data_IF_734893248405
#
_entry.id   IF_734893248405
#
_cell.length_a   1.000
_cell.length_b   1.000
_cell.length_c   1.000
_cell.angle_alpha   90.00
_cell.angle_beta   90.00
_cell.angle_gamma   90.00
#
_symmetry.space_group_name_H-M   'P 1'
#
loop_
_entity.id
_entity.type
_entity.pdbx_description
1 polymer ?
#
# COMPACT_ATOMS: atom_id res chain seq x y z
N UNK A 1 -15.56 40.12 60.82
CA UNK A 1 -14.96 38.84 61.38
C UNK A 1 -15.86 37.89 59.88
N UNK A 2 -14.68 37.58 58.58
CA UNK A 2 -15.39 36.62 57.68
C UNK A 2 -15.01 35.12 57.73
N UNK A 3 -15.77 34.06 58.03
CA UNK A 3 -15.72 32.87 58.40
C UNK A 3 -14.71 32.61 56.85
N UNK A 4 -13.47 32.02 56.59
CA UNK A 4 -12.24 31.16 55.75
C UNK A 4 -13.06 29.92 55.89
N UNK A 5 -14.03 29.47 54.60
CA UNK A 5 -14.55 28.46 54.39
C UNK A 5 -13.10 27.55 53.67
N UNK A 6 -12.23 27.11 54.77
CA UNK A 6 -11.65 25.91 53.85
C UNK A 6 -12.49 25.10 52.89
N UNK A 7 -11.95 25.16 51.64
CA UNK A 7 -12.49 24.27 51.12
C UNK A 7 -11.02 23.18 50.66
N UNK A 8 -11.47 21.80 50.90
CA UNK A 8 -10.97 20.41 50.93
C UNK A 8 -10.81 20.25 49.44
N UNK A 9 -9.77 20.25 48.88
CA UNK A 9 -9.57 19.73 48.10
C UNK A 9 -9.67 17.95 47.94
N UNK A 10 -11.02 17.57 47.43
CA UNK A 10 -11.65 16.10 47.24
C UNK A 10 -10.13 15.39 46.24
N UNK A 11 -9.61 14.34 47.03
CA UNK A 11 -8.48 13.79 46.54
C UNK A 11 -9.01 13.68 45.01
N UNK A 12 -8.18 13.84 43.71
CA UNK A 12 -8.79 13.25 42.27
C UNK A 12 -8.29 12.05 42.62
N UNK A 13 -9.52 10.80 42.21
CA UNK A 13 -9.50 9.37 42.26
C UNK A 13 -8.34 9.90 40.70
N UNK A 14 -6.69 8.98 41.37
CA UNK A 14 -6.45 8.74 40.22
C UNK A 14 -6.49 7.49 39.88
N UNK A 15 -7.03 7.06 38.39
CA UNK A 15 -7.21 6.02 37.69
C UNK A 15 -6.16 4.71 38.07
N UNK A 16 -7.25 4.17 39.11
CA UNK A 16 -6.19 2.84 39.64
C UNK A 16 -5.83 2.18 38.23
N UNK A 17 -4.62 1.88 38.47
CA UNK A 17 -4.38 1.11 37.50
C UNK A 17 -4.75 -0.31 37.20
N UNK A 18 -5.23 -0.73 35.96
CA UNK A 18 -5.96 -2.31 36.15
C UNK A 18 -5.43 -3.61 37.09
N UNK A 19 -5.96 -4.30 37.81
CA UNK A 19 -5.76 -5.25 38.84
C UNK A 19 -4.16 -5.71 37.79
N UNK A 20 -3.25 -6.13 38.35
CA UNK A 20 -2.42 -7.32 37.67
C UNK A 20 -3.57 -7.96 37.33
N UNK A 21 -3.28 -8.67 35.77
CA UNK A 21 -3.75 -9.70 35.31
C UNK A 21 -3.55 -11.33 36.37
N UNK A 22 -4.66 -11.11 37.01
CA UNK A 22 -4.32 -12.53 37.93
C UNK A 22 -4.45 -13.86 37.18
N UNK A 23 -3.13 -14.09 36.91
CA UNK A 23 -2.99 -15.38 36.36
C UNK A 23 -4.20 -16.80 37.21
N UNK A 24 -5.06 -16.44 36.70
CA UNK A 24 -5.96 -17.84 37.76
C UNK A 24 -4.71 -18.78 36.97
N UNK A 25 -4.53 -19.87 37.47
CA UNK A 25 -3.99 -21.01 37.29
C UNK A 25 -5.11 -21.99 37.62
N UNK A 26 -5.78 -22.23 36.28
CA UNK A 26 -6.72 -22.87 36.18
C UNK A 26 -5.83 -24.35 36.41
N UNK A 27 -6.27 -24.96 37.36
CA UNK A 27 -6.22 -26.43 37.50
C UNK A 27 -7.22 -27.26 36.91
N UNK A 28 -6.36 -27.94 35.82
CA UNK A 28 -6.69 -28.63 34.97
C UNK A 28 -7.05 -29.93 35.98
N UNK A 29 -7.71 -30.22 36.72
CA UNK A 29 -7.76 -31.93 36.72
C UNK A 29 -8.20 -32.91 35.62
N UNK A 30 -6.94 -33.25 35.46
CA UNK A 30 -7.10 -34.50 34.90
C UNK A 30 -7.52 -34.99 33.49
N UNK A 31 -6.86 -33.90 32.76
CA UNK A 31 -5.89 -34.07 31.44
C UNK A 31 -4.91 -34.16 30.94
N UNK A 32 -4.55 -35.91 31.25
CA UNK A 32 -3.55 -36.51 30.48
C UNK A 32 -3.44 -35.54 29.35
N UNK A 33 -2.27 -34.51 29.63
CA UNK A 33 -1.24 -33.94 28.75
C UNK A 33 -0.91 -35.25 27.55
N UNK A 34 -1.97 -35.66 26.24
CA UNK A 34 -1.36 -36.39 25.53
C UNK A 34 -0.73 -35.46 24.68
N UNK A 35 0.75 -35.58 24.89
CA UNK A 35 1.91 -34.59 24.25
C UNK A 35 1.98 -34.70 22.83
N UNK A 36 0.81 -33.80 22.06
CA UNK A 36 0.56 -33.79 20.39
C UNK A 36 2.17 -32.88 20.68
N UNK A 37 2.95 -34.24 20.08
CA UNK A 37 4.48 -34.42 19.24
C UNK A 37 3.84 -32.97 17.88
N UNK A 38 4.26 -32.22 17.72
CA UNK A 38 4.62 -32.01 16.07
C UNK A 38 4.80 -32.55 15.58
N UNK A 39 3.94 -33.17 14.25
CA UNK A 39 4.12 -33.62 13.57
C UNK A 39 5.36 -33.03 12.56
N UNK A 40 6.30 -33.29 12.80
CA UNK A 40 7.66 -32.52 12.46
C UNK A 40 7.61 -33.80 11.09
N UNK A 41 7.19 -33.32 9.76
CA UNK A 41 7.57 -34.68 8.48
C UNK A 41 9.02 -34.80 8.81
N UNK A 42 9.04 -35.54 8.88
CA UNK A 42 10.65 -36.33 8.29
C UNK A 42 11.17 -36.10 7.48
N UNK A 43 12.09 -35.45 8.14
CA UNK A 43 13.52 -34.41 6.87
C UNK A 43 13.93 -35.71 6.22
N UNK A 44 13.63 -36.60 5.63
CA UNK A 44 14.04 -37.30 4.90
C UNK A 44 13.31 -37.41 3.84
N UNK A 45 12.33 -37.06 3.07
CA UNK A 45 11.46 -36.30 2.21
C UNK A 45 11.19 -34.94 1.17
N UNK A 46 12.41 -34.64 1.99
CA UNK A 46 12.64 -33.24 1.03
C UNK A 46 12.91 -33.70 -0.73
N UNK A 47 11.86 -32.93 -1.24
CA UNK A 47 11.70 -33.29 -2.55
C UNK A 47 13.42 -32.78 -3.22
N UNK A 48 14.07 -33.24 -4.06
CA UNK A 48 15.76 -32.69 -4.35
C UNK A 48 15.69 -31.58 -4.82
N UNK A 49 16.02 -30.48 -4.02
CA UNK A 49 16.72 -29.55 -4.13
C UNK A 49 16.55 -29.08 -6.17
N UNK A 50 15.17 -28.49 -6.36
CA UNK A 50 15.20 -28.07 -7.73
C UNK A 50 16.27 -27.43 -7.67
N UNK A 51 16.98 -27.40 -8.17
CA UNK A 51 18.05 -26.27 -8.61
C UNK A 51 17.39 -25.06 -9.60
N UNK A 52 17.23 -23.95 -8.83
CA UNK A 52 16.88 -22.99 -9.33
C UNK A 52 17.16 -22.68 -9.79
N UNK A 53 17.14 -22.52 -11.69
CA UNK A 53 17.67 -21.95 -12.39
C UNK A 53 17.62 -20.63 -12.09
N UNK A 54 18.81 -20.22 -11.34
CA UNK A 54 19.10 -18.47 -11.40
C UNK A 54 19.29 -17.91 -12.75
N UNK A 55 17.73 -17.63 -12.85
CA UNK A 55 17.17 -16.80 -14.09
C UNK A 55 17.39 -15.17 -13.25
N UNK A 56 18.78 -14.98 -13.77
CA UNK A 56 19.65 -13.86 -13.50
C UNK A 56 18.40 -12.68 -14.24
N UNK A 57 17.81 -12.28 -13.93
CA UNK A 57 16.91 -11.43 -14.29
C UNK A 57 17.97 -10.24 -14.44
N UNK A 58 18.75 -9.85 -15.59
CA UNK A 58 19.44 -8.70 -16.16
C UNK A 58 18.56 -7.76 -15.84
N UNK A 59 18.62 -7.03 -14.86
CA UNK A 59 17.85 -5.61 -14.90
C UNK A 59 18.45 -5.34 -16.12
N UNK A 60 17.79 -4.47 -16.72
CA UNK A 60 18.35 -3.90 -18.01
C UNK A 60 18.78 -2.41 -17.51
N UNK A 61 20.30 -2.16 -17.90
CA UNK A 61 20.60 -0.81 -17.05
C UNK A 61 19.61 0.02 -17.82
N UNK A 62 18.79 -0.07 -18.46
CA UNK A 62 18.25 1.45 -18.87
C UNK A 62 16.89 1.35 -17.81
N UNK A 63 16.10 0.60 -17.07
CA UNK A 63 15.10 0.60 -16.19
C UNK A 63 15.97 0.33 -15.05
N UNK A 64 16.99 0.49 -14.34
CA UNK A 64 17.24 1.19 -13.07
C UNK A 64 17.64 2.77 -13.37
N UNK A 65 18.57 3.08 -14.76
CA UNK A 65 17.91 4.42 -14.87
C UNK A 65 16.74 5.00 -15.07
N UNK A 66 15.91 4.59 -15.50
CA UNK A 66 14.37 5.12 -15.70
C UNK A 66 14.17 4.64 -14.12
N UNK A 67 14.16 4.22 -13.46
CA UNK A 67 13.60 4.22 -12.17
C UNK A 67 14.25 5.37 -11.06
N UNK A 68 15.50 5.53 -11.25
CA UNK A 68 16.35 6.21 -10.30
C UNK A 68 15.57 7.91 -10.95
N UNK A 69 15.49 7.98 -12.30
CA UNK A 69 14.88 9.50 -12.83
C UNK A 69 13.72 9.43 -12.53
N UNK A 70 12.82 8.68 -12.33
CA UNK A 70 11.02 9.03 -11.64
C UNK A 70 11.35 8.91 -10.41
N UNK A 71 11.80 8.47 -9.80
CA UNK A 71 12.34 8.88 -8.11
C UNK A 71 12.37 10.17 -7.76
N UNK A 72 13.81 10.37 -8.54
CA UNK A 72 14.23 11.76 -8.43
C UNK A 72 13.21 12.94 -8.53
N UNK A 73 12.29 13.01 -9.98
CA UNK A 73 11.02 13.16 -10.45
C UNK A 73 9.94 13.03 -9.20
N UNK A 74 9.67 12.44 -8.22
CA UNK A 74 8.31 12.45 -7.80
C UNK A 74 8.89 12.78 -6.02
N UNK A 75 10.17 13.26 -5.82
CA UNK A 75 11.06 13.66 -4.75
C UNK A 75 11.39 12.37 -4.00
N UNK A 76 11.35 11.34 -4.67
CA UNK A 76 10.98 9.65 -3.89
C UNK A 76 10.09 9.35 -2.90
N UNK A 77 9.14 9.77 -3.42
CA UNK A 77 7.62 9.36 -2.52
C UNK A 77 6.93 9.58 -3.83
N UNK A 78 5.75 8.19 -3.14
CA UNK A 78 4.65 7.99 -3.68
C UNK A 78 3.42 8.78 -3.81
N UNK A 79 3.18 9.45 -5.18
CA UNK A 79 2.15 10.62 -5.64
C UNK A 79 1.23 10.59 -5.17
N UNK A 80 0.40 9.32 -4.85
CA UNK A 80 -1.01 8.80 -4.53
C UNK A 80 -0.88 9.42 -3.03
N UNK A 81 -0.27 8.25 -2.01
CA UNK A 81 -0.20 7.91 -0.73
C UNK A 81 0.89 8.85 -0.10
N UNK A 82 1.60 9.64 -0.57
CA UNK A 82 3.10 10.25 0.07
C UNK A 82 3.96 9.20 0.89
N UNK A 83 4.03 7.81 0.62
CA UNK A 83 5.07 7.32 1.09
C UNK A 83 6.06 7.28 0.30
N UNK A 84 7.45 7.34 1.63
CA UNK A 84 8.66 7.45 0.95
C UNK A 84 9.40 6.77 1.28
N UNK A 85 8.99 5.59 1.89
CA UNK A 85 9.70 4.21 2.52
C UNK A 85 10.09 3.42 1.21
N UNK A 86 11.32 3.18 0.51
CA UNK A 86 11.79 2.68 -0.94
C UNK A 86 11.24 2.05 -0.81
N UNK A 87 11.28 0.81 0.10
CA UNK A 87 10.83 -0.69 -0.36
C UNK A 87 9.85 -0.78 -0.60
N UNK A 88 8.43 0.14 -0.16
CA UNK A 88 7.40 0.25 -0.35
C UNK A 88 6.50 0.72 -2.04
N UNK A 89 7.59 1.52 -2.82
CA UNK A 89 7.48 1.93 -3.56
C UNK A 89 8.41 1.66 -4.81
N UNK A 90 7.95 2.11 -6.17
CA UNK A 90 8.23 1.21 -7.47
C UNK A 90 8.28 2.86 -8.50
N UNK A 91 9.20 2.50 -9.63
CA UNK A 91 8.90 3.26 -10.94
C UNK A 91 7.83 2.93 -11.85
N UNK A 92 6.83 3.61 -12.00
CA UNK A 92 5.46 2.89 -12.67
C UNK A 92 5.09 3.17 -14.53
N UNK A 93 5.54 2.34 -15.02
CA UNK A 93 4.91 3.44 -16.77
C UNK A 93 3.80 3.61 -17.05
N UNK A 94 3.56 4.68 -17.02
CA UNK A 94 1.94 5.52 -17.31
C UNK A 94 1.27 5.01 -18.98
N UNK A 95 2.39 4.68 -19.90
CA UNK A 95 2.24 4.21 -20.96
C UNK A 95 3.32 2.44 -20.89
N UNK A 96 2.53 1.99 -21.32
CA UNK A 96 3.51 0.09 -21.13
C UNK A 96 4.33 0.06 -22.47
N UNK A 97 5.45 -0.26 -22.63
CA UNK A 97 6.14 -0.47 -24.25
C UNK A 97 5.17 -0.95 -24.95
N UNK A 98 4.81 -1.97 -24.78
CA UNK A 98 3.65 -2.53 -25.70
C UNK A 98 2.88 -1.75 -26.53
N UNK A 99 2.57 -0.52 -25.65
CA UNK A 99 1.79 0.39 -26.25
C UNK A 99 2.41 1.68 -27.20
N UNK A 100 3.93 1.17 -26.98
CA UNK A 100 4.43 2.27 -27.71
C UNK A 100 5.54 3.34 -26.40
N UNK A 101 5.44 2.94 -25.31
CA UNK A 101 5.92 3.38 -24.19
C UNK A 101 7.46 3.34 -24.19
N UNK A 102 8.07 4.76 -23.83
CA UNK A 102 9.53 4.65 -23.49
C UNK A 102 9.88 4.85 -22.23
N UNK A 103 11.35 4.56 -22.13
CA UNK A 103 11.73 4.54 -20.17
C UNK A 103 12.27 6.07 -20.42
N UNK A 104 11.68 6.96 -20.11
CA UNK A 104 11.87 8.36 -19.64
C UNK A 104 10.95 8.71 -18.58
N UNK A 105 11.35 9.51 -17.79
CA UNK A 105 11.00 9.99 -16.63
C UNK A 105 9.80 10.81 -16.86
N UNK A 106 9.25 11.24 -18.19
CA UNK A 106 7.77 11.94 -18.63
C UNK A 106 6.70 10.46 -18.44
N UNK A 107 7.46 9.36 -19.05
CA UNK A 107 6.46 8.16 -19.05
C UNK A 107 6.13 7.74 -17.60
N UNK A 108 6.53 8.24 -16.89
CA UNK A 108 6.99 7.51 -15.09
C UNK A 108 6.40 8.14 -13.93
N UNK A 109 5.70 7.72 -12.89
CA UNK A 109 5.31 8.17 -11.47
C UNK A 109 6.04 6.88 -10.65
N UNK A 110 6.00 7.34 -9.28
CA UNK A 110 6.54 7.02 -8.40
C UNK A 110 5.21 6.00 -7.28
N UNK A 111 4.83 5.22 -7.49
CA UNK A 111 3.78 4.66 -6.87
C UNK A 111 4.13 3.67 -5.48
N UNK A 112 3.34 3.60 -4.46
CA UNK A 112 3.46 2.35 -3.63
C UNK A 112 2.84 0.76 -4.35
N UNK A 113 3.63 -0.02 -4.18
CA UNK A 113 3.12 -1.43 -4.68
C UNK A 113 2.03 -1.19 -4.92
N UNK A 114 1.27 -1.92 -3.97
CA UNK A 114 -0.04 -2.02 -3.75
C UNK A 114 -0.85 -1.20 -5.09
N UNK A 115 -0.87 0.41 -4.49
CA UNK A 115 -1.37 1.31 -5.50
C UNK A 115 -0.87 1.36 -7.17
N UNK A 116 0.88 0.28 -7.35
CA UNK A 116 1.15 -0.09 -9.01
C UNK A 116 -0.10 -0.96 -9.40
N UNK A 117 -0.06 -1.98 -8.42
CA UNK A 117 -0.75 -3.04 -9.08
C UNK A 117 -2.30 -2.43 -9.04
N UNK A 118 -3.04 -2.05 -8.37
CA UNK A 118 -4.47 -1.23 -8.72
C UNK A 118 -4.29 -0.37 -10.37
N UNK A 119 -3.19 0.33 -10.41
CA UNK A 119 -3.40 1.17 -11.59
C UNK A 119 -3.06 0.59 -12.67
N UNK A 120 -2.18 -0.87 -12.57
CA UNK A 120 -1.97 -1.67 -13.68
C UNK A 120 -3.52 -2.36 -14.01
N UNK A 121 -4.22 -2.53 -12.82
CA UNK A 121 -5.43 -3.05 -13.39
C UNK A 121 -6.47 -2.70 -13.58
N UNK A 122 -6.07 -1.34 -13.87
CA UNK A 122 -6.94 0.39 -14.33
C UNK A 122 -7.91 0.20 -13.24
N UNK A 123 -7.94 -0.23 -11.84
CA UNK A 123 -9.03 -0.09 -10.96
C UNK A 123 -8.59 1.51 -10.42
N UNK A 124 -7.43 2.06 -10.25
CA UNK A 124 -7.42 3.09 -9.71
C UNK A 124 -6.54 3.98 -11.64
N UNK A 125 -7.08 5.74 -11.41
CA UNK A 125 -6.34 5.78 -13.52
C UNK A 125 -6.19 7.35 -12.22
N UNK A 126 -5.54 8.41 -12.99
CA UNK A 126 -5.13 9.72 -12.58
C UNK A 126 -5.23 10.27 -14.59
N UNK A 127 -6.43 11.30 -14.25
CA UNK A 127 -7.24 12.36 -14.66
C UNK A 127 -5.75 12.86 -15.78
N UNK A 128 -5.87 13.00 -17.21
CA UNK A 128 -4.55 13.40 -18.04
C UNK A 128 -4.50 14.69 -17.86
N UNK A 129 -5.66 15.82 -17.47
CA UNK A 129 -5.40 17.10 -18.14
C UNK A 129 -5.84 17.93 -16.01
N UNK A 130 -6.69 17.05 -15.15
CA UNK A 130 -6.35 17.82 -13.53
C UNK A 130 -5.41 17.50 -13.10
N UNK A 131 -4.77 15.72 -13.30
CA UNK A 131 -4.29 14.81 -12.42
C UNK A 131 -4.88 14.67 -10.95
N UNK A 132 -6.15 14.60 -11.53
CA UNK A 132 -6.98 14.14 -10.36
C UNK A 132 -6.70 12.29 -10.06
N UNK A 133 -6.77 11.62 -8.99
CA UNK A 133 -6.73 10.07 -8.87
C UNK A 133 -8.20 9.90 -8.86
N UNK A 134 -8.55 8.75 -9.20
CA UNK A 134 -9.56 8.70 -9.30
C UNK A 134 -10.00 6.65 -9.52
N UNK A 135 -10.98 6.29 -8.54
CA UNK A 135 -10.68 4.74 -8.34
C UNK A 135 -12.15 4.49 -8.55
N UNK A 136 -12.20 3.09 -9.04
CA UNK A 136 -13.32 2.65 -9.52
C UNK A 136 -14.41 2.35 -8.08
N UNK A 137 -15.46 2.47 -8.10
CA UNK A 137 -16.87 2.61 -7.02
C UNK A 137 -16.42 0.98 -6.73
N UNK A 138 -16.42 0.20 -7.41
CA UNK A 138 -16.25 -1.89 -6.88
C UNK A 138 -14.84 -1.67 -5.86
N UNK A 139 -14.27 -1.05 -6.19
CA UNK A 139 -12.72 -0.87 -5.39
C UNK A 139 -12.79 -0.23 -3.99
N UNK A 140 -13.61 1.20 -4.29
CA UNK A 140 -13.74 1.52 -3.05
C UNK A 140 -15.01 0.84 -1.94
N UNK A 141 -15.84 -0.07 -2.87
CA UNK A 141 -17.09 -0.12 -1.75
C UNK A 141 -16.50 -1.72 -1.28
N UNK A 142 -15.01 -2.14 -1.39
CA UNK A 142 -14.11 -3.70 -0.86
C UNK A 142 -12.91 -3.10 0.13
N UNK A 143 -12.33 -1.68 -1.08
CA UNK A 143 -11.63 -1.64 0.43
C UNK A 143 -11.41 0.48 1.05
N UNK A 144 -12.28 0.14 1.52
CA UNK A 144 -12.67 1.58 2.14
C UNK A 144 -11.76 2.85 2.74
N UNK A 145 -10.16 2.28 2.96
CA UNK A 145 -9.76 3.08 2.83
C UNK A 145 -8.69 3.88 2.02
N UNK A 146 -8.88 3.10 0.49
CA UNK A 146 -9.07 4.12 -1.03
C UNK A 146 -9.31 5.27 -0.65
N UNK A 147 -10.46 5.36 -0.26
CA UNK A 147 -11.28 6.74 -0.55
C UNK A 147 -10.43 8.11 -0.01
N UNK A 148 -9.61 7.71 0.90
CA UNK A 148 -8.58 8.80 1.03
C UNK A 148 -7.91 9.74 0.06
N UNK A 149 -8.14 8.96 -0.89
CA UNK A 149 -7.11 9.20 -2.55
C UNK A 149 -8.41 9.46 -3.55
N UNK A 150 -9.58 9.16 -3.27
CA UNK A 150 -10.32 9.67 -4.09
C UNK A 150 -10.47 11.13 -4.15
N UNK A 151 -10.50 11.73 -6.01
CA UNK A 151 -10.46 12.88 -5.78
C UNK A 151 -9.10 14.17 -5.67
N UNK A 152 -8.04 12.86 -4.98
CA UNK A 152 -6.66 13.83 -5.01
C UNK A 152 -6.26 14.73 -5.83
N UNK A 153 -5.33 15.30 -5.95
CA UNK A 153 -4.28 15.20 -7.09
C UNK A 153 -2.97 14.68 -6.49
N UNK A 154 -2.49 14.24 -7.44
CA UNK A 154 -0.74 13.87 -7.35
C UNK A 154 0.02 14.65 -6.70
N UNK A 155 0.59 14.34 -5.82
CA UNK A 155 2.10 15.08 -5.38
C UNK A 155 2.44 16.44 -6.36
N UNK A 156 3.41 16.81 -5.83
CA UNK A 156 4.18 17.95 -6.60
C UNK A 156 5.37 16.58 -7.42
N UNK A 157 5.41 17.23 -8.67
CA UNK A 157 6.78 16.82 -9.34
C UNK A 157 7.74 17.70 -9.17
N UNK A 158 8.98 17.18 -9.48
CA UNK A 158 10.26 18.65 -10.26
C UNK A 158 9.75 19.17 -11.54
N UNK A 159 9.48 18.12 -12.25
CA UNK A 159 9.38 18.79 -14.00
C UNK A 159 7.99 17.58 -14.37
N UNK A 160 7.09 18.01 -15.14
CA UNK A 160 6.18 17.83 -15.44
C UNK A 160 6.35 16.43 -16.28
N UNK A 161 5.14 15.48 -16.46
CA UNK A 161 5.51 14.38 -17.10
C UNK A 161 4.36 14.71 -17.96
N UNK A 162 4.79 13.62 -19.48
CA UNK A 162 3.99 13.80 -20.58
C UNK A 162 2.69 13.46 -20.50
N UNK A 163 1.52 14.07 -20.29
CA UNK A 163 0.12 13.59 -19.65
C UNK A 163 -0.36 12.79 -20.82
N UNK A 164 0.20 12.73 -22.27
CA UNK A 164 -0.15 12.25 -23.17
C UNK A 164 -0.13 10.30 -22.77
N UNK A 165 0.65 10.15 -22.12
CA UNK A 165 1.03 8.40 -21.80
C UNK A 165 0.30 8.69 -20.60
N UNK A 166 -1.25 9.16 -20.81
CA UNK A 166 -1.99 8.80 -19.42
C UNK A 166 -2.99 8.19 -20.24
N UNK A 167 -3.84 8.62 -21.40
CA UNK A 167 -4.73 8.57 -21.92
C UNK A 167 -5.15 7.54 -22.27
N UNK A 168 -4.48 6.49 -22.76
CA UNK A 168 -4.69 5.41 -22.64
C UNK A 168 -5.60 4.49 -21.64
N UNK A 169 -4.70 4.65 -20.46
CA UNK A 169 -5.09 4.38 -19.34
C UNK A 169 -6.49 4.54 -18.77
N UNK A 170 -6.75 5.85 -18.55
CA UNK A 170 -7.84 6.72 -18.54
C UNK A 170 -9.03 6.86 -19.59
N UNK A 171 -9.33 6.34 -21.08
CA UNK A 171 -9.77 5.83 -21.43
C UNK A 171 -10.21 4.18 -20.92
N UNK A 172 -9.56 3.45 -20.84
CA UNK A 172 -9.89 2.22 -20.31
C UNK A 172 -10.86 2.20 -19.06
N UNK A 173 -10.16 2.79 -18.55
CA UNK A 173 -10.72 3.57 -16.80
C UNK A 173 -12.14 3.51 -17.03
N UNK A 174 -12.42 4.80 -17.80
CA UNK A 174 -13.96 5.61 -17.65
C UNK A 174 -14.52 4.39 -18.45
N UNK A 175 -14.28 3.56 -19.38
CA UNK A 175 -14.97 2.30 -20.08
C UNK A 175 -16.03 1.72 -19.12
N UNK A 176 -14.91 1.11 -18.11
CA UNK A 176 -14.59 0.24 -16.93
C UNK A 176 -15.62 0.78 -16.11
N UNK A 177 -15.97 1.68 -15.94
CA UNK A 177 -16.42 3.03 -15.36
C UNK A 177 -18.07 3.16 -15.38
N UNK A 178 -18.25 3.28 -16.93
CA UNK A 178 -19.60 3.06 -17.29
C UNK A 178 -20.18 1.85 -17.29
N UNK A 179 -19.61 0.80 -17.22
CA UNK A 179 -20.29 -0.57 -17.25
C UNK A 179 -20.51 -0.54 -16.15
N UNK A 180 -19.95 -0.39 -15.08
CA UNK A 180 -20.48 -0.67 -13.83
C UNK A 180 -21.65 0.16 -13.23
N UNK A 181 -21.58 1.61 -13.56
CA UNK A 181 -23.23 2.30 -13.38
C UNK A 181 -24.27 1.56 -14.08
N UNK A 182 -24.03 0.88 -15.23
CA UNK A 182 -25.33 0.33 -15.90
C UNK A 182 -25.68 -1.15 -15.77
N UNK A 183 -25.02 -1.81 -14.60
CA UNK A 183 -25.06 -2.92 -14.33
C UNK A 183 -26.02 -2.94 -12.86
#
# INVERSE_FOLDING_TARGET
>A
GYPVGGRERSQEDQPKSPPAAIMVAMKTDGIEEKELQPNIPDETTVPGKRKGSKTTVETRPDQASFAEAVRNNCYDQCVITGSRLRQRTEAAHLMEHRNGGVDHYTNGLLLRHDIHDLFDANMIAIHPVTLEVNILAEALAVDHDLAAYQGEFIKPLRKPINTEFLKHRWQVFQHRNQTEQQA
#
